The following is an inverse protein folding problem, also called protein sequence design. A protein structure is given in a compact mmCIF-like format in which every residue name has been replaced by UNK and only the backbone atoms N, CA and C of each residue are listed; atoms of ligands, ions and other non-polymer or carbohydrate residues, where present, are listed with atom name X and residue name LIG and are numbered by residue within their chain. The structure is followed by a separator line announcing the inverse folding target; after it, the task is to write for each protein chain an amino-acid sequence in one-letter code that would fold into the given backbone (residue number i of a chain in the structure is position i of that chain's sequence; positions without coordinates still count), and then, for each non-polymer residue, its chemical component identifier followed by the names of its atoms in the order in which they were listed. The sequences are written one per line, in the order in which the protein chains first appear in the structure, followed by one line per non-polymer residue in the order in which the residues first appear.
data_IF_473581399973
#
_entry.id   IF_473581399973
#
_cell.length_a   1.000
_cell.length_b   1.000
_cell.length_c   1.000
_cell.angle_alpha   90.00
_cell.angle_beta   90.00
_cell.angle_gamma   90.00
#
_symmetry.space_group_name_H-M   'P 1'
#
loop_
_entity.id
_entity.type
_entity.pdbx_description
1 polymer ?
#
# COMPACT_ATOMS: atom_id res chain seq x y z
N UNK A 1 5.50 17.17 21.36
CA UNK A 1 6.24 15.48 21.37
C UNK A 1 5.80 15.50 19.63
N UNK A 2 6.50 15.66 18.79
CA UNK A 2 6.41 15.34 17.11
C UNK A 2 6.39 13.97 16.65
N UNK A 3 5.52 14.18 15.64
CA UNK A 3 5.94 12.49 14.97
C UNK A 3 5.96 13.03 13.81
N UNK A 4 6.82 12.05 12.50
CA UNK A 4 7.28 12.38 11.10
C UNK A 4 7.30 11.02 10.32
N UNK A 5 5.69 10.62 9.97
CA UNK A 5 5.92 9.52 9.51
C UNK A 5 6.08 9.16 7.80
N UNK A 6 7.07 8.87 7.25
CA UNK A 6 7.52 8.51 5.80
C UNK A 6 7.02 7.38 4.97
N UNK A 7 6.41 7.86 4.54
CA UNK A 7 5.67 6.78 3.69
C UNK A 7 4.33 6.04 4.74
N UNK A 8 4.26 6.20 5.12
CA UNK A 8 3.46 5.57 6.79
C UNK A 8 2.52 4.68 5.98
N UNK A 9 2.26 3.27 6.49
CA UNK A 9 1.60 2.20 6.10
C UNK A 9 -0.10 2.75 7.00
N UNK A 10 -0.45 3.62 6.89
CA UNK A 10 -1.47 3.88 8.45
C UNK A 10 -2.60 3.93 7.69
N UNK A 11 -2.74 3.17 6.46
CA UNK A 11 -4.68 3.10 6.09
C UNK A 11 -4.73 1.43 6.85
N UNK A 12 -3.81 0.78 7.75
CA UNK A 12 -4.58 0.04 8.21
C UNK A 12 -4.71 -1.44 7.95
N UNK A 13 -5.23 -1.85 8.21
CA UNK A 13 -5.78 -3.72 7.58
C UNK A 13 -6.21 -3.68 6.13
N UNK A 14 -6.58 -2.47 4.87
CA UNK A 14 -6.63 -2.32 3.85
C UNK A 14 -5.74 -2.64 2.96
N UNK A 15 -4.62 -2.82 3.58
CA UNK A 15 -3.63 -3.04 2.45
C UNK A 15 -3.09 -4.28 2.34
N UNK A 16 -3.69 -5.04 3.61
CA UNK A 16 -3.90 -6.62 2.93
C UNK A 16 -4.72 -7.14 2.33
N UNK A 17 -5.95 -6.07 2.20
CA UNK A 17 -7.08 -6.32 1.23
C UNK A 17 -6.25 -6.90 -0.19
N UNK A 18 -5.44 -5.39 -0.39
CA UNK A 18 -4.93 -5.30 -1.84
C UNK A 18 -3.49 -6.55 -2.16
N UNK A 19 -2.72 -7.10 -0.71
CA UNK A 19 -2.51 -8.20 -0.72
C UNK A 19 -2.76 -9.64 -1.54
N UNK A 20 -3.85 -9.80 -0.95
CA UNK A 20 -4.85 -10.99 -1.14
C UNK A 20 -5.53 -10.99 -2.95
N UNK A 21 -5.96 -9.50 -3.26
CA UNK A 21 -6.16 -9.04 -4.58
C UNK A 21 -4.98 -9.83 -5.45
N UNK A 22 -3.85 -9.15 -5.23
CA UNK A 22 -2.76 -9.15 -6.10
C UNK A 22 -2.34 -11.08 -6.54
N UNK A 23 -1.83 -11.81 -5.24
CA UNK A 23 -1.99 -12.99 -4.67
C UNK A 23 -2.94 -13.26 -6.13
N UNK A 24 -4.53 -13.72 -5.68
CA UNK A 24 -5.60 -14.27 -6.40
C UNK A 24 -5.14 -14.15 -7.67
N UNK A 25 -5.43 -12.53 -8.14
CA UNK A 25 -4.83 -12.46 -9.71
C UNK A 25 -3.87 -13.10 -10.08
N UNK A 26 -2.84 -13.17 -9.79
CA UNK A 26 -1.63 -13.72 -10.01
C UNK A 26 -1.96 -15.20 -10.61
N UNK A 27 -2.57 -15.78 -9.31
CA UNK A 27 -2.95 -17.16 -9.53
C UNK A 27 -3.23 -17.67 -10.55
N UNK A 28 -4.57 -16.52 -11.12
CA UNK A 28 -5.35 -17.00 -12.32
C UNK A 28 -4.48 -16.84 -13.68
N UNK A 29 -3.83 -15.56 -13.63
CA UNK A 29 -3.08 -15.07 -14.96
C UNK A 29 -1.75 -16.28 -14.93
N UNK A 30 -1.49 -16.72 -14.20
CA UNK A 30 -0.11 -18.34 -13.66
C UNK A 30 -0.56 -19.34 -14.05
N UNK A 31 -1.98 -19.75 -14.01
CA UNK A 31 -2.09 -20.78 -14.50
C UNK A 31 -1.86 -21.81 -15.33
N UNK A 32 -1.49 -22.65 -15.14
CA UNK A 32 -0.77 -23.83 -16.27
C UNK A 32 0.38 -23.44 -16.81
N UNK A 33 1.26 -22.83 -16.33
CA UNK A 33 2.04 -21.67 -16.99
C UNK A 33 3.50 -22.41 -16.22
N UNK A 34 4.23 -23.50 -16.90
CA UNK A 34 5.36 -24.17 -16.57
C UNK A 34 6.09 -22.95 -15.70
N UNK A 35 6.70 -23.26 -14.57
CA UNK A 35 7.39 -22.66 -13.46
C UNK A 35 6.56 -21.46 -12.90
N UNK A 36 5.67 -20.92 -13.19
CA UNK A 36 4.80 -19.63 -12.83
C UNK A 36 4.24 -20.13 -11.09
N UNK A 37 3.87 -21.67 -10.70
CA UNK A 37 2.66 -21.49 -9.57
C UNK A 37 3.72 -21.07 -8.56
N UNK A 38 2.73 -20.31 -7.90
CA UNK A 38 3.29 -20.24 -6.27
C UNK A 38 2.42 -20.78 -5.39
N UNK A 39 2.87 -21.40 -4.40
CA UNK A 39 1.24 -22.27 -3.28
C UNK A 39 1.03 -21.46 -2.77
N UNK A 40 0.09 -21.75 -1.78
CA UNK A 40 -0.86 -21.33 -0.93
C UNK A 40 -1.95 -20.35 -1.16
N UNK A 41 -2.08 -19.63 -1.99
CA UNK A 41 -2.94 -18.86 -2.39
C UNK A 41 -3.32 -17.70 -1.40
N UNK A 42 -4.22 -17.48 -0.91
CA UNK A 42 -4.76 -16.61 -0.18
C UNK A 42 -4.27 -16.20 1.23
N UNK A 43 -4.04 -16.91 1.80
CA UNK A 43 -3.08 -17.21 2.96
C UNK A 43 -1.59 -16.92 3.07
N UNK A 44 -1.17 -17.31 1.93
CA UNK A 44 0.64 -16.47 1.49
C UNK A 44 0.90 -18.20 1.67
N UNK A 45 2.01 -18.61 1.56
CA UNK A 45 2.99 -19.63 1.37
C UNK A 45 2.75 -20.31 3.00
N UNK A 46 2.44 -21.62 2.76
CA UNK A 46 2.59 -22.99 3.77
C UNK A 46 3.20 -23.51 4.58
N UNK A 47 3.11 -23.41 5.92
CA UNK A 47 4.55 -23.54 7.05
C UNK A 47 5.38 -24.39 6.58
N UNK A 48 5.26 -25.49 5.61
CA UNK A 48 6.16 -26.59 4.70
C UNK A 48 6.52 -26.13 3.57
N UNK A 49 6.18 -25.08 3.43
CA UNK A 49 7.04 -24.51 2.14
C UNK A 49 8.25 -24.44 1.76
N UNK A 50 8.83 -24.83 0.61
CA UNK A 50 10.32 -24.70 0.55
C UNK A 50 10.60 -23.45 -0.50
N UNK A 51 10.07 -22.58 -1.23
CA UNK A 51 10.08 -21.53 -2.01
C UNK A 51 10.55 -20.52 -1.29
N UNK A 52 11.33 -20.28 -1.92
CA UNK A 52 12.76 -18.93 -1.13
C UNK A 52 12.30 -17.78 -1.92
N UNK A 53 12.72 -16.24 -2.20
CA UNK A 53 12.72 -15.26 -2.49
C UNK A 53 13.25 -15.42 -4.03
N UNK A 54 14.15 -16.09 -4.19
CA UNK A 54 14.25 -15.92 -5.35
C UNK A 54 13.88 -17.09 -6.65
N UNK A 55 12.69 -18.17 -5.40
CA UNK A 55 12.30 -19.18 -6.11
C UNK A 55 10.75 -18.22 -6.66
N UNK A 56 10.16 -17.17 -5.98
CA UNK A 56 9.50 -16.66 -6.16
C UNK A 56 9.63 -15.24 -7.18
N UNK A 57 10.71 -14.76 -7.09
CA UNK A 57 11.14 -13.93 -8.78
C UNK A 57 11.23 -14.92 -9.48
N UNK A 58 11.59 -16.10 -9.99
CA UNK A 58 11.69 -16.69 -10.82
C UNK A 58 10.34 -17.50 -11.31
N UNK A 59 9.39 -17.85 -10.48
CA UNK A 59 7.44 -17.61 -10.73
C UNK A 59 7.03 -16.56 -11.29
N UNK A 60 7.01 -15.19 -10.99
CA UNK A 60 6.96 -14.13 -11.24
C UNK A 60 7.83 -14.02 -12.82
N UNK A 61 8.17 -14.22 -12.75
CA UNK A 61 9.29 -13.52 -14.15
C UNK A 61 8.69 -14.71 -15.13
N UNK A 62 8.20 -16.01 -14.58
CA UNK A 62 8.08 -17.14 -15.66
C UNK A 62 6.67 -16.39 -16.24
N UNK A 63 5.60 -16.11 -15.74
CA UNK A 63 4.49 -15.63 -15.50
C UNK A 63 4.69 -14.40 -16.67
N UNK A 64 5.50 -13.43 -16.31
CA UNK A 64 5.27 -12.21 -16.52
C UNK A 64 7.05 -11.26 -17.53
N UNK A 65 7.69 -12.21 -17.48
CA UNK A 65 9.04 -11.61 -17.57
C UNK A 65 9.66 -10.02 -17.13
N UNK A 66 9.59 -10.07 -15.88
CA UNK A 66 9.89 -8.79 -15.04
C UNK A 66 11.07 -8.72 -15.30
N UNK A 67 12.19 -9.86 -14.90
CA UNK A 67 13.50 -9.58 -14.36
C UNK A 67 14.22 -10.00 -16.16
N UNK A 68 13.01 -9.93 -16.85
CA UNK A 68 13.88 -9.62 -18.85
C UNK A 68 13.97 -7.80 -18.81
N UNK A 69 14.54 -7.85 -19.63
CA UNK A 69 14.75 -6.40 -20.58
C UNK A 69 13.05 -6.41 -21.02
N UNK A 70 12.44 -5.29 -21.09
CA UNK A 70 11.23 -5.49 -22.29
C UNK A 70 11.14 -5.96 -23.58
N UNK A 71 11.65 -5.69 -24.23
CA UNK A 71 12.09 -6.14 -25.84
C UNK A 71 12.53 -7.74 -25.38
N UNK A 72 13.03 -8.28 -24.79
CA UNK A 72 13.00 -9.81 -24.36
C UNK A 72 11.92 -10.41 -23.97
N UNK A 73 10.89 -9.97 -23.55
CA UNK A 73 9.98 -10.43 -23.18
C UNK A 73 8.82 -11.46 -24.24
N UNK A 74 8.64 -12.28 -23.63
CA UNK A 74 7.55 -12.95 -25.02
C UNK A 74 6.15 -12.10 -25.22
N UNK A 75 5.68 -12.37 -26.22
CA UNK A 75 4.10 -11.69 -26.13
C UNK A 75 3.44 -11.83 -25.05
N UNK A 76 3.42 -13.34 -24.59
CA UNK A 76 2.20 -13.59 -23.75
C UNK A 76 2.90 -13.52 -22.36
N UNK A 77 4.33 -13.35 -21.97
CA UNK A 77 4.85 -13.10 -20.75
C UNK A 77 4.08 -11.11 -21.13
N UNK A 78 4.54 -10.64 -21.61
CA UNK A 78 4.35 -8.70 -21.98
C UNK A 78 2.43 -9.05 -21.36
N UNK A 79 1.90 -9.71 -22.14
CA UNK A 79 0.28 -9.51 -22.02
C UNK A 79 -0.12 -9.48 -20.71
N UNK A 80 0.51 -10.67 -20.01
CA UNK A 80 0.16 -10.89 -18.69
C UNK A 80 0.63 -9.72 -17.74
N UNK A 81 1.80 -9.49 -18.00
CA UNK A 81 2.23 -8.10 -17.06
C UNK A 81 1.57 -7.16 -17.13
N UNK A 82 1.18 -6.63 -18.55
CA UNK A 82 -0.29 -5.94 -18.79
C UNK A 82 -1.38 -5.85 -17.90
N UNK A 83 -1.68 -7.10 -17.87
CA UNK A 83 -3.14 -7.39 -17.25
C UNK A 83 -2.47 -7.51 -15.60
N UNK A 84 -1.45 -7.59 -15.70
CA UNK A 84 -2.09 -7.80 -13.62
C UNK A 84 -1.42 -6.08 -13.27
N UNK A 85 -0.43 -5.29 -14.48
CA UNK A 85 -0.48 -3.82 -13.65
C UNK A 85 -2.11 -2.71 -13.83
N UNK A 86 -2.48 -3.39 -15.04
CA UNK A 86 -3.67 -2.55 -15.55
C UNK A 86 -4.61 -3.41 -14.73
N UNK A 87 -5.00 -3.97 -14.26
CA UNK A 87 -6.42 -4.29 -13.09
C UNK A 87 -5.69 -4.14 -11.76
N UNK A 88 -4.57 -4.34 -11.13
CA UNK A 88 -4.09 -3.87 -9.46
C UNK A 88 -3.70 -2.03 -9.67
N UNK A 89 -3.19 -1.30 -10.91
CA UNK A 89 -2.77 -0.07 -10.65
C UNK A 89 -1.28 -0.31 -10.35
N UNK A 90 -0.80 -1.17 -10.39
CA UNK A 90 0.46 -1.18 -9.56
C UNK A 90 1.84 -0.86 -10.85
N UNK A 91 2.46 0.16 -10.14
CA UNK A 91 3.70 0.32 -11.22
C UNK A 91 4.16 -0.71 -11.16
N UNK A 92 5.34 -1.54 -12.21
CA UNK A 92 5.78 -2.22 -12.67
C UNK A 92 6.89 -2.93 -11.93
N UNK A 93 8.11 -1.38 -11.25
CA UNK A 93 8.79 -1.75 -10.93
C UNK A 93 8.31 -2.09 -9.12
N UNK A 94 7.59 -1.90 -8.96
CA UNK A 94 6.79 -2.58 -7.34
C UNK A 94 6.24 -3.78 -7.58
N UNK A 95 5.89 -4.69 -8.88
CA UNK A 95 5.25 -6.04 -8.96
C UNK A 95 5.67 -7.28 -7.66
N UNK A 96 7.52 -7.18 -8.27
CA UNK A 96 8.52 -8.17 -7.07
C UNK A 96 7.92 -7.96 -6.21
N UNK A 97 7.79 -6.51 -5.20
CA UNK A 97 8.16 -6.44 -3.89
C UNK A 97 6.84 -6.55 -3.32
N UNK A 98 5.75 -6.21 -4.20
CA UNK A 98 4.64 -6.48 -3.51
C UNK A 98 3.74 -8.17 -3.92
N UNK A 99 4.40 -8.44 -4.78
CA UNK A 99 4.19 -10.34 -4.65
C UNK A 99 4.82 -10.82 -3.45
N UNK A 100 5.96 -10.14 -3.10
CA UNK A 100 6.78 -10.78 -1.72
C UNK A 100 5.39 -10.43 -0.53
N UNK A 101 5.45 -9.64 -0.18
CA UNK A 101 4.08 -9.04 0.52
C UNK A 101 3.18 -10.21 0.62
N UNK A 102 2.91 -10.34 -0.67
CA UNK A 102 1.31 -10.93 -1.33
C UNK A 102 1.75 -12.24 -1.36
N UNK A 103 3.28 -12.97 -0.82
CA UNK A 103 3.70 -14.30 -0.60
C UNK A 103 3.92 -14.25 1.08
N UNK A 104 4.99 -14.12 1.05
CA UNK A 104 5.52 -14.24 2.89
C UNK A 104 4.80 -12.95 3.46
N UNK A 105 4.51 -12.03 3.20
CA UNK A 105 3.68 -11.41 4.22
C UNK A 105 2.46 -11.72 4.62
N UNK A 106 2.09 -12.39 3.13
CA UNK A 106 0.71 -12.68 4.07
C UNK A 106 0.73 -14.40 4.68
N UNK A 107 1.79 -14.79 3.91
CA UNK A 107 2.07 -15.96 4.96
C UNK A 107 2.55 -15.96 6.77
N UNK A 108 3.40 -14.47 6.93
CA UNK A 108 3.73 -14.33 8.43
C UNK A 108 2.80 -13.82 9.23
N UNK A 109 1.36 -13.07 8.09
CA UNK A 109 0.37 -12.56 8.98
C UNK A 109 -0.35 -13.53 9.49
N UNK A 110 -1.47 -14.46 8.83
CA UNK A 110 -1.62 -15.65 8.50
C UNK A 110 -1.22 -16.61 9.87
N UNK A 111 -0.27 -17.33 9.42
CA UNK A 111 0.24 -18.55 9.82
C UNK A 111 0.45 -17.71 11.65
N UNK A 112 0.94 -16.46 11.59
CA UNK A 112 1.85 -16.25 13.03
C UNK A 112 0.69 -16.15 14.42
N UNK A 113 0.85 -17.22 15.06
CA UNK A 113 -0.31 -17.28 16.42
C UNK A 113 -0.30 -15.54 17.24
N UNK A 114 0.69 -14.92 16.91
CA UNK A 114 1.17 -13.33 17.36
C UNK A 114 -0.12 -12.46 16.90
N UNK A 115 -0.42 -12.75 15.82
CA UNK A 115 -0.82 -12.10 14.71
C UNK A 115 -2.30 -12.80 14.43
N UNK A 116 -2.77 -13.55 13.43
CA UNK A 116 -4.34 -14.41 12.71
C UNK A 116 -4.14 -15.62 13.32
N UNK A 117 -2.91 -16.39 13.40
CA UNK A 117 -2.86 -17.34 14.02
C UNK A 117 -3.41 -19.05 13.09
N UNK A 118 -3.87 -18.77 11.82
CA UNK A 118 -3.89 -19.40 10.78
C UNK A 118 -5.41 -18.91 10.19
N UNK A 119 -6.15 -18.29 10.68
CA UNK A 119 -7.14 -17.69 10.55
C UNK A 119 -7.03 -16.20 9.15
N UNK A 120 -7.67 -16.36 7.60
CA UNK A 120 -7.68 -15.75 7.22
C UNK A 120 -8.24 -14.24 7.82
N UNK A 121 -8.46 -12.80 7.58
CA UNK A 121 -8.93 -11.28 8.25
C UNK A 121 -9.51 -10.81 7.12
N UNK A 122 -8.97 -10.89 5.98
CA UNK A 122 -9.12 -10.16 4.64
C UNK A 122 -9.73 -11.08 3.20
N UNK A 123 -10.17 -10.63 2.43
CA UNK A 123 -10.61 -11.20 1.38
C UNK A 123 -11.02 -10.48 0.26
N UNK A 124 -11.90 -11.09 -0.81
CA UNK A 124 -12.20 -10.66 -2.31
C UNK A 124 -13.83 -11.41 -2.29
N UNK A 125 -14.10 -11.97 -1.67
CA UNK A 125 -15.65 -12.67 -1.56
C UNK A 125 -16.83 -11.92 -2.74
N UNK A 126 -16.75 -10.74 -2.78
CA UNK A 126 -17.76 -9.26 -3.06
C UNK A 126 -17.15 -8.46 -4.06
N UNK A 127 -15.80 -8.62 -4.51
CA UNK A 127 -15.24 -7.57 -4.90
C UNK A 127 -15.20 -7.40 -6.93
N UNK A 128 -15.36 -6.62 -7.30
CA UNK A 128 -15.36 -6.40 -8.54
C UNK A 128 -14.20 -6.21 -9.55
N UNK A 129 -13.62 -6.53 -9.89
CA UNK A 129 -12.45 -6.86 -10.44
C UNK A 129 -12.63 -5.89 -11.93
N UNK A 130 -13.69 -5.71 -12.22
CA UNK A 130 -13.84 -4.68 -13.99
C UNK A 130 -13.73 -5.82 -15.13
N UNK A 131 -13.29 -7.19 -14.84
CA UNK A 131 -12.51 -8.01 -15.75
C UNK A 131 -13.32 -9.49 -15.87
N UNK A 132 -13.59 -9.58 -16.84
CA UNK A 132 -14.82 -11.48 -16.50
C UNK A 132 -13.76 -12.38 -16.47
N UNK A 133 -12.51 -12.03 -17.14
CA UNK A 133 -11.99 -13.13 -17.04
C UNK A 133 -11.33 -14.12 -15.78
N UNK A 134 -10.60 -12.64 -15.25
CA UNK A 134 -10.42 -12.46 -13.83
C UNK A 134 -11.65 -13.30 -12.66
N UNK A 135 -12.93 -12.77 -12.93
CA UNK A 135 -14.06 -12.72 -11.94
C UNK A 135 -14.52 -13.67 -12.24
N UNK A 136 -14.44 -14.72 -13.14
CA UNK A 136 -14.94 -15.94 -13.37
C UNK A 136 -14.13 -17.26 -12.81
N UNK A 137 -12.83 -17.03 -12.48
CA UNK A 137 -11.90 -17.78 -12.51
C UNK A 137 -11.25 -17.76 -11.03
N UNK A 138 -11.42 -16.18 -10.12
CA UNK A 138 -10.48 -15.84 -8.93
C UNK A 138 -11.13 -16.94 -8.12
N UNK A 139 -10.16 -17.39 -7.41
CA UNK A 139 -10.75 -17.77 -5.88
C UNK A 139 -11.27 -16.75 -5.03
N UNK A 140 -12.71 -16.90 -4.63
CA UNK A 140 -13.59 -16.37 -4.09
C UNK A 140 -13.70 -16.58 -2.58
N UNK A 141 -12.35 -15.66 -1.38
CA UNK A 141 -12.50 -15.35 -0.27
C UNK A 141 -13.07 -14.95 0.70
N UNK A 142 -13.81 -15.67 1.74
CA UNK A 142 -14.48 -14.66 2.78
C UNK A 142 -13.73 -14.61 4.13
N UNK A 143 -12.94 -13.31 4.55
CA UNK A 143 -12.52 -13.46 5.85
C UNK A 143 -13.52 -14.45 6.80
N UNK A 144 -13.08 -14.33 8.13
CA UNK A 144 -13.56 -15.24 9.12
C UNK A 144 -13.98 -13.66 9.98
N UNK A 145 -15.33 -13.70 10.30
CA UNK A 145 -15.85 -12.25 10.79
C UNK A 145 -15.48 -11.84 12.16
N UNK A 146 -14.92 -13.09 13.13
CA UNK A 146 -14.34 -12.49 14.00
C UNK A 146 -12.65 -12.49 13.98
N UNK A 147 -11.94 -12.54 13.30
CA UNK A 147 -10.58 -12.63 12.68
C UNK A 147 -10.75 -11.28 12.17
N UNK A 148 -11.32 -10.83 11.00
CA UNK A 148 -12.06 -9.57 10.46
C UNK A 148 -11.49 -8.69 11.26
N UNK A 149 -12.50 -8.21 12.21
CA UNK A 149 -12.96 -7.57 13.01
C UNK A 149 -12.02 -7.58 14.61
N UNK A 150 -11.39 -8.46 14.79
CA UNK A 150 -10.13 -8.37 15.82
C UNK A 150 -9.12 -8.02 14.74
N UNK A 151 -8.31 -7.80 13.46
CA UNK A 151 -7.66 -7.45 12.96
C UNK A 151 -7.90 -5.89 12.48
N UNK A 152 -9.03 -5.42 11.88
CA UNK A 152 -9.32 -4.12 12.26
C UNK A 152 -9.24 -3.32 13.12
N UNK A 153 -9.66 -3.79 14.50
CA UNK A 153 -9.59 -3.05 15.62
C UNK A 153 -7.89 -3.30 16.38
N UNK A 154 -7.06 -3.93 16.01
CA UNK A 154 -5.85 -3.93 16.35
C UNK A 154 -4.78 -3.10 14.90
N UNK A 155 -5.72 -2.76 13.92
CA UNK A 155 -4.92 -2.17 13.09
C UNK A 155 -4.84 -0.94 12.25
N UNK A 156 -6.48 -0.80 12.30
CA UNK A 156 -7.11 0.49 11.99
C UNK A 156 -6.63 1.52 12.91
N UNK A 157 -5.88 2.42 13.11
CA UNK A 157 -5.73 3.38 13.64
C UNK A 157 -7.01 4.23 14.27
N UNK A 158 -7.05 4.63 15.23
CA UNK A 158 -7.88 5.16 15.66
C UNK A 158 -8.03 6.97 15.50
N UNK A 159 -7.62 7.40 15.02
CA UNK A 159 -6.81 8.79 15.25
C UNK A 159 -7.20 9.51 16.37
N UNK A 160 -6.59 8.99 17.32
CA UNK A 160 -6.47 9.34 18.74
C UNK A 160 -5.01 9.60 18.77
N UNK A 161 -4.44 10.77 18.93
CA UNK A 161 -3.17 11.62 18.63
C UNK A 161 -2.79 12.22 19.71
N UNK A 162 -3.83 13.05 20.72
CA UNK A 162 -3.36 12.91 21.63
C UNK A 162 -2.59 14.85 21.44
N UNK A 163 -2.26 15.55 21.84
CA UNK A 163 -1.38 16.84 21.68
C UNK A 163 -0.15 16.39 20.45
N UNK A 164 0.12 15.38 20.10
CA UNK A 164 1.17 14.98 18.81
C UNK A 164 1.16 16.27 17.65
N UNK A 165 2.10 16.60 17.32
CA UNK A 165 2.14 17.42 15.75
C UNK A 165 2.82 16.27 15.23
N UNK A 166 2.16 16.30 13.94
CA UNK A 166 2.32 15.31 12.92
C UNK A 166 2.46 15.60 11.65
N UNK A 167 3.52 15.69 10.93
CA UNK A 167 4.08 16.55 9.72
C UNK A 167 4.34 14.90 8.53
N UNK A 168 2.71 14.84 7.80
CA UNK A 168 3.92 13.03 7.29
C UNK A 168 4.02 14.21 5.98
N UNK A 169 5.25 13.05 5.33
CA UNK A 169 5.61 13.24 3.83
C UNK A 169 5.55 11.74 3.21
N UNK A 170 4.83 12.07 1.68
CA UNK A 170 4.53 10.61 1.19
C UNK A 170 4.87 11.10 -0.01
N UNK A 171 5.31 10.09 -1.13
CA UNK A 171 5.33 10.42 -2.57
C UNK A 171 4.42 9.79 -3.22
N UNK A 172 3.83 10.40 -4.79
CA UNK A 172 2.53 10.03 -5.33
C UNK A 172 2.53 8.57 -6.09
N UNK A 173 3.87 8.32 -6.16
CA UNK A 173 3.93 6.70 -7.42
C UNK A 173 4.23 5.68 -6.20
N UNK A 174 4.45 5.53 -4.82
CA UNK A 174 4.34 4.73 -4.41
C UNK A 174 4.01 3.41 -4.47
N UNK A 175 4.22 2.54 -4.84
CA UNK A 175 3.78 1.09 -5.28
C UNK A 175 3.13 0.23 -3.87
N UNK A 176 4.50 0.39 -2.96
CA UNK A 176 4.04 -0.48 -1.77
C UNK A 176 3.28 0.13 -1.16
N UNK A 177 3.42 1.56 -0.45
CA UNK A 177 2.33 1.88 0.66
C UNK A 177 1.89 3.42 0.02
N UNK A 178 0.91 2.66 -1.11
CA UNK A 178 -0.15 3.73 -1.86
C UNK A 178 -0.11 4.98 -1.05
N UNK A 179 0.00 6.13 -1.73
CA UNK A 179 -0.34 7.24 -1.24
C UNK A 179 -1.34 7.66 -0.90
N UNK A 180 -2.70 7.12 -1.29
CA UNK A 180 -4.19 6.88 -0.26
C UNK A 180 -3.93 6.26 1.52
N UNK A 181 -2.79 6.24 1.51
CA UNK A 181 -2.45 5.81 3.24
C UNK A 181 -2.28 6.94 3.51
N UNK A 182 -1.52 8.00 3.72
CA UNK A 182 -1.52 9.39 4.19
C UNK A 182 -3.68 10.38 4.16
N UNK A 183 -3.91 9.82 2.89
CA UNK A 183 -5.30 10.28 2.83
C UNK A 183 -6.50 9.56 4.11
N UNK A 184 -6.43 8.42 3.75
CA UNK A 184 -7.33 7.62 4.80
C UNK A 184 -6.67 8.15 6.22
N UNK A 185 -5.46 8.20 6.63
CA UNK A 185 -4.56 8.57 7.51
C UNK A 185 -5.60 9.55 8.04
N UNK A 186 -5.52 10.56 7.18
CA UNK A 186 -5.73 12.12 7.29
C UNK A 186 -7.24 12.23 7.38
N UNK A 187 -8.29 11.41 7.08
CA UNK A 187 -9.71 11.57 7.42
C UNK A 187 -9.97 11.13 9.19
N UNK A 188 -8.75 10.54 9.62
CA UNK A 188 -9.28 9.77 11.27
C UNK A 188 -8.71 10.94 12.06
N UNK A 189 -7.47 11.57 11.63
CA UNK A 189 -6.87 12.42 12.58
C UNK A 189 -7.34 14.02 12.59
N UNK A 190 -7.26 14.23 13.59
CA UNK A 190 -7.67 15.62 13.99
C UNK A 190 -6.75 16.48 13.34
N UNK A 191 -7.47 17.64 12.09
CA UNK A 191 -6.60 18.49 11.12
C UNK A 191 -5.82 19.42 12.04
N UNK A 192 -6.33 19.61 13.68
CA UNK A 192 -5.22 20.58 14.06
C UNK A 192 -3.82 19.80 14.72
N UNK A 193 -3.79 18.58 14.34
CA UNK A 193 -2.76 17.56 15.04
C UNK A 193 -1.97 17.10 13.48
N UNK A 194 -2.57 17.16 12.26
CA UNK A 194 -1.74 16.58 10.85
C UNK A 194 -1.74 17.75 9.79
N UNK A 195 -0.08 17.69 9.49
CA UNK A 195 -0.13 18.18 8.03
C UNK A 195 0.43 16.92 7.21
N UNK A 196 -0.43 16.87 6.11
CA UNK A 196 0.21 15.83 4.79
C UNK A 196 0.74 16.76 3.83
N UNK A 197 2.14 16.43 3.47
CA UNK A 197 3.08 17.02 2.27
C UNK A 197 3.16 15.69 0.98
N UNK A 198 2.88 15.76 -0.19
CA UNK A 198 3.13 14.68 -0.90
C UNK A 198 4.02 15.19 -1.79
N UNK A 199 5.15 14.55 -2.31
CA UNK A 199 6.25 15.07 -3.36
C UNK A 199 6.04 14.18 -4.82
N UNK A 200 5.73 14.68 -5.30
CA UNK A 200 5.17 14.36 -6.94
C UNK A 200 6.44 14.04 -7.75
N UNK A 201 6.52 12.96 -8.17
CA UNK A 201 7.81 12.08 -8.57
C UNK A 201 7.60 12.20 -10.38
N UNK A 202 8.62 11.82 -10.65
CA UNK A 202 8.84 11.42 -12.27
C UNK A 202 8.52 9.97 -12.45
N UNK A 203 9.48 9.54 -11.72
CA UNK A 203 9.43 7.69 -11.80
C UNK A 203 8.97 7.44 -10.37
N UNK A 204 8.79 6.26 -10.48
CA UNK A 204 7.66 5.41 -9.15
C UNK A 204 8.94 5.28 -8.18
N UNK A 205 8.80 5.53 -6.51
CA UNK A 205 9.72 5.50 -5.71
C UNK A 205 8.71 5.24 -4.37
N UNK A 206 9.40 4.24 -3.01
CA UNK A 206 8.87 4.34 -1.91
C UNK A 206 9.92 5.05 -1.52
N UNK A 207 9.23 5.89 -0.57
CA UNK A 207 10.49 7.45 -0.16
C UNK A 207 11.31 7.89 -0.89
N UNK A 208 11.17 8.22 -2.05
CA UNK A 208 12.36 8.55 -2.80
C UNK A 208 12.76 10.03 -2.28
N UNK A 209 12.75 10.51 -1.76
CA UNK A 209 12.86 12.02 -0.70
C UNK A 209 14.09 12.68 -1.15
N UNK A 210 14.43 13.49 -1.50
CA UNK A 210 15.59 14.24 -1.46
C UNK A 210 16.09 14.64 0.04
N UNK A 211 17.14 15.21 0.48
CA UNK A 211 17.77 15.51 1.90
C UNK A 211 16.89 16.90 2.22
N UNK A 212 16.93 17.42 1.01
CA UNK A 212 16.06 19.03 1.00
C UNK A 212 14.64 18.76 1.80
N UNK A 213 13.98 17.96 0.90
CA UNK A 213 12.38 17.26 1.29
C UNK A 213 12.41 16.74 3.09
N UNK A 214 13.09 16.22 2.98
CA UNK A 214 13.28 15.45 4.33
C UNK A 214 13.72 16.59 5.50
N UNK A 215 14.61 17.41 5.27
CA UNK A 215 15.00 18.38 5.75
C UNK A 215 13.97 19.45 6.18
N UNK A 216 13.52 20.09 5.26
CA UNK A 216 12.78 20.68 5.38
C UNK A 216 11.51 20.04 6.02
N UNK A 217 10.77 18.64 5.92
CA UNK A 217 9.78 18.70 6.53
C UNK A 217 10.13 18.40 7.95
N UNK A 218 11.10 17.91 8.45
CA UNK A 218 11.82 17.54 10.24
C UNK A 218 11.84 18.87 10.78
N UNK A 219 12.35 20.40 9.71
CA UNK A 219 12.43 21.23 10.68
C UNK A 219 11.05 22.25 10.99
N UNK A 220 10.37 21.88 9.46
CA UNK A 220 9.43 22.38 10.13
C UNK A 220 8.48 21.95 10.85
N UNK A 221 8.38 20.18 11.26
CA UNK A 221 7.60 19.54 12.10
C UNK A 221 8.55 20.35 13.72
N UNK A 222 9.83 20.75 14.14
CA UNK A 222 10.58 21.08 15.02
C UNK A 222 9.85 22.04 15.33
N UNK A 223 9.63 23.25 14.44
CA UNK A 223 8.98 24.56 14.69
C UNK A 223 7.77 24.81 15.02
N UNK A 224 7.10 23.68 14.96
CA UNK A 224 5.61 23.33 15.07
C UNK A 224 5.93 22.88 16.48
N UNK A 225 6.40 22.00 16.91
CA UNK A 225 6.86 21.52 18.39
C UNK A 225 7.03 22.48 19.46
N UNK A 226 7.81 23.02 18.80
CA UNK A 226 8.74 24.69 19.73
C UNK A 226 7.65 25.60 19.54
N UNK A 227 6.17 25.37 19.64
CA UNK A 227 5.41 26.59 19.36
C UNK A 227 5.05 27.56 18.54
N UNK A 228 5.64 26.88 17.37
CA UNK A 228 5.29 27.82 15.83
C UNK A 228 4.15 27.41 15.56
N UNK A 229 3.70 28.18 14.23
CA UNK A 229 2.11 27.26 13.54
C UNK A 229 2.48 26.43 13.09
N UNK A 230 1.31 25.53 12.92
CA UNK A 230 1.40 24.47 12.47
C UNK A 230 1.39 24.59 10.75
N UNK A 231 2.62 23.87 9.80
CA UNK A 231 2.83 24.44 8.79
C UNK A 231 1.72 23.60 7.62
N UNK A 232 1.83 24.17 6.72
CA UNK A 232 0.57 23.81 5.71
C UNK A 232 1.87 23.16 4.30
N UNK A 233 1.54 22.28 3.56
CA UNK A 233 2.24 21.92 2.37
C UNK A 233 3.33 23.12 1.67
N UNK A 234 2.57 24.21 1.71
CA UNK A 234 3.06 25.66 0.49
C UNK A 234 4.25 25.49 1.61
N UNK A 235 4.21 25.80 2.79
CA UNK A 235 5.08 26.45 3.88
C UNK A 235 6.42 25.42 3.90
N UNK A 236 5.90 23.97 3.89
CA UNK A 236 7.29 23.33 3.69
C UNK A 236 7.70 23.15 2.24
N UNK A 237 7.30 22.73 1.58
CA UNK A 237 7.83 23.37 -0.25
C UNK A 237 8.28 24.53 -0.23
N UNK A 238 8.33 25.73 0.38
CA UNK A 238 9.01 27.29 0.63
C UNK A 238 10.57 26.56 1.43
N UNK A 239 10.18 26.23 2.77
CA UNK A 239 11.41 26.11 3.64
C UNK A 239 12.28 25.18 3.12
N UNK A 240 11.83 24.18 1.92
CA UNK A 240 12.80 23.01 1.11
C UNK A 240 13.61 24.44 0.48
N UNK A 241 13.05 25.16 -0.54
CA UNK A 241 13.06 25.92 -1.68
C UNK A 241 14.33 26.93 -0.84
N UNK A 242 14.74 26.95 0.04
CA UNK A 242 15.20 28.07 0.83
C UNK A 242 16.47 27.84 1.92
N UNK A 243 16.64 26.10 1.99
CA UNK A 243 17.71 25.55 2.28
C UNK A 243 18.93 26.09 2.30
N UNK A 244 20.19 25.84 2.59
CA UNK A 244 21.35 26.30 2.16
C UNK A 244 21.69 24.69 1.80
N UNK A 245 22.61 25.37 0.46
CA UNK A 245 22.95 23.82 -1.26
C UNK A 245 23.71 22.61 -0.20
N UNK A 246 24.26 22.61 1.22
CA UNK A 246 24.11 21.48 1.84
C UNK A 246 23.40 20.19 1.63
N UNK A 247 22.07 21.01 1.89
CA UNK A 247 21.22 19.77 1.54
C UNK A 247 20.67 19.61 -0.22
N UNK A 248 21.25 18.66 -0.80
CA UNK A 248 21.01 18.60 -2.16
C UNK A 248 19.77 17.95 -2.34
N UNK A 249 19.41 18.04 -3.88
CA UNK A 249 18.08 17.84 -4.65
C UNK A 249 16.96 18.23 -4.51
N UNK A 250 16.26 18.47 -5.52
CA UNK A 250 14.94 19.28 -6.01
C UNK A 250 13.99 19.21 -4.98
N UNK A 251 12.78 20.18 -4.54
CA UNK A 251 11.61 20.59 -3.61
C UNK A 251 10.41 20.30 -4.20
N UNK A 252 10.37 18.61 -4.57
CA UNK A 252 8.87 18.82 -5.27
C UNK A 252 7.46 18.25 -4.45
N UNK A 253 7.34 19.37 -3.39
CA UNK A 253 5.94 19.01 -2.51
C UNK A 253 5.02 19.68 -3.46
N UNK A 254 3.93 19.41 -3.91
CA UNK A 254 3.40 20.01 -4.30
C UNK A 254 1.94 20.24 -3.46
N UNK A 255 1.86 21.67 -2.82
CA UNK A 255 1.05 22.06 -2.17
C UNK A 255 -0.79 22.06 -2.45
N UNK A 256 -1.31 21.49 -3.72
CA UNK A 256 -2.12 20.99 -4.33
C UNK A 256 -2.72 19.94 -4.76
N UNK A 257 -1.54 18.78 -4.92
CA UNK A 257 -2.11 17.34 -4.99
C UNK A 257 -2.87 17.14 -4.10
N UNK A 258 -4.10 16.33 -4.98
CA UNK A 258 -5.14 15.73 -3.99
C UNK A 258 -5.03 14.19 -4.38
N UNK A 259 -5.21 13.94 -3.04
CA UNK A 259 -4.95 12.29 -2.89
C UNK A 259 -5.88 12.02 -3.05
N UNK A 260 -6.17 10.49 -4.37
CA UNK A 260 -6.86 9.86 -5.05
C UNK A 260 -7.89 9.29 -3.78
N UNK A 261 -8.86 8.40 -3.91
CA UNK A 261 -9.62 7.66 -3.03
C UNK A 261 -9.22 6.46 -2.94
N UNK A 262 -9.32 5.88 -1.73
CA UNK A 262 -8.50 4.48 -1.45
C UNK A 262 -9.08 3.28 -2.52
N UNK A 263 -10.28 3.53 -2.65
CA UNK A 263 -10.87 2.38 -3.54
C UNK A 263 -10.73 2.79 -4.56
N UNK A 264 -10.16 3.48 -5.40
CA UNK A 264 -9.80 3.50 -6.59
C UNK A 264 -8.19 2.28 -7.19
N UNK A 265 -8.03 2.16 -5.79
CA UNK A 265 -6.64 1.72 -5.80
C UNK A 265 -7.04 -0.01 -5.46
N UNK A 266 -7.44 0.28 -3.88
CA UNK A 266 -7.65 -1.05 -3.06
C UNK A 266 -9.58 -1.39 -3.16
N UNK A 267 -10.03 -1.60 -3.94
CA UNK A 267 -11.29 -2.10 -4.64
C UNK A 267 -12.26 -2.04 -3.29
N UNK A 268 -13.30 -1.69 -3.40
CA UNK A 268 -14.15 -1.50 -2.13
C UNK A 268 -14.84 -3.46 -2.07
N UNK A 269 -15.21 -3.91 -1.19
CA UNK A 269 -15.47 -4.96 -0.23
C UNK A 269 -16.68 -4.48 -0.30
N UNK A 270 -17.89 -5.58 -1.24
CA UNK A 270 -19.18 -5.21 -0.80
C UNK A 270 -19.53 -5.85 0.62
N UNK A 271 -19.99 -4.71 1.39
CA UNK A 271 -20.92 -4.72 2.55
C UNK A 271 -20.96 -6.28 4.07
N UNK A 272 -19.71 -6.12 3.92
CA UNK A 272 -19.75 -6.93 5.32
C UNK A 272 -19.36 -5.92 6.77
N UNK A 273 -18.66 -5.18 6.06
CA UNK A 273 -18.26 -3.88 6.78
C UNK A 273 -19.45 -2.59 7.54
N UNK A 274 -20.73 -2.85 6.69
CA UNK A 274 -21.89 -2.05 7.26
C UNK A 274 -22.60 -2.21 8.04
N UNK A 275 -22.28 -3.84 8.37
CA UNK A 275 -23.03 -4.53 9.17
C UNK A 275 -22.69 -4.27 11.01
N UNK A 276 -20.94 -3.59 10.96
CA UNK A 276 -21.07 -3.50 12.45
C UNK A 276 -20.09 -2.71 12.79
N UNK A 277 -20.54 -1.59 12.09
CA UNK A 277 -19.84 -0.27 12.55
C UNK A 277 -21.06 0.66 13.03
N UNK A 278 -21.29 1.06 14.19
CA UNK A 278 -22.50 1.66 14.33
C UNK A 278 -22.38 2.93 14.03
N UNK A 279 -21.05 3.80 13.62
CA UNK A 279 -21.31 5.14 13.64
C UNK A 279 -20.82 5.75 11.88
N UNK A 280 -21.34 5.14 11.34
CA UNK A 280 -21.63 4.81 9.31
C UNK A 280 -23.19 5.45 9.42
N UNK A 281 -23.79 5.54 10.61
CA UNK A 281 -25.19 6.02 10.87
C UNK A 281 -25.35 7.20 11.63
N UNK A 282 -24.54 8.66 10.73
CA UNK A 282 -24.79 9.75 11.09
C UNK A 282 -25.37 10.46 10.00
N UNK A 283 -26.66 11.25 9.93
CA UNK A 283 -26.84 12.43 8.92
C UNK A 283 -26.26 13.62 8.57
#
# INVERSE_FOLDING_TARGET
VGAMPLCGAVAGSRMWDGSVDLRLIYDVIAEGMPGAAIPGGAEGLQEDSNLTEIGLGFAVNAATGILLPEGSRSPQQQANLDKILQVTGLPESFLLTDMWFSTFGLSDLVHDPLKLGGVIAVGNAGVDYDDLDIDSAIQRVSPDPVSNNRFGKNYIPSGQVGDIKIVQLHTDKDGLVIVENAGEYAQIVPAANLTTAIVVEEEPTHCGFTDAEVVATWQSLEAWVAGGSQPGAAAIQAACQNLPSEYPGPCRIDPNFEIPDMDGRIRPRTRWQVLFQPDMLRP
#
